data_IF_924483513409
#
_entry.id   IF_924483513409
#
_cell.length_a   1.000
_cell.length_b   1.000
_cell.length_c   1.000
_cell.angle_alpha   90.00
_cell.angle_beta   90.00
_cell.angle_gamma   90.00
#
_symmetry.space_group_name_H-M   'P 1'
#
loop_
_entity.id
_entity.type
_entity.pdbx_description
1 polymer ?
#
# COMPACT_ATOMS: atom_id res chain seq x y z
N UNK A 1 -11.84 2.94 -0.03
CA UNK A 1 -10.98 2.59 0.10
C UNK A 1 -9.80 3.18 0.77
N UNK A 2 -9.78 4.43 0.48
CA UNK A 2 -9.21 5.96 1.54
C UNK A 2 -9.58 6.06 3.39
N UNK A 3 -10.86 6.20 3.05
CA UNK A 3 -11.71 6.16 3.81
C UNK A 3 -11.28 5.17 5.09
N UNK A 4 -11.60 3.83 4.84
CA UNK A 4 -10.96 2.91 5.49
C UNK A 4 -9.79 2.82 6.01
N UNK A 5 -9.30 2.35 4.87
CA UNK A 5 -7.40 2.89 5.64
C UNK A 5 -7.18 4.09 6.52
N UNK A 6 -7.64 5.15 6.24
CA UNK A 6 -7.67 6.35 7.66
C UNK A 6 -8.43 5.73 8.87
N UNK A 7 -9.24 4.88 8.67
CA UNK A 7 -10.37 4.15 9.94
C UNK A 7 -9.12 3.14 10.49
N UNK A 8 -8.73 2.36 9.82
CA UNK A 8 -7.96 1.05 9.97
C UNK A 8 -6.43 0.90 9.23
N UNK A 9 -5.48 1.82 9.79
CA UNK A 9 -4.30 1.91 9.17
C UNK A 9 -3.72 0.69 9.47
N UNK A 10 -3.89 0.12 10.41
CA UNK A 10 -3.32 -1.46 10.29
C UNK A 10 -3.69 -2.43 9.34
N UNK A 11 -4.76 -2.02 9.21
CA UNK A 11 -4.96 -3.25 7.74
C UNK A 11 -4.47 -3.41 6.79
N UNK A 12 -4.39 -5.13 6.47
CA UNK A 12 -3.56 -5.65 5.75
C UNK A 12 -2.02 -5.99 6.31
N UNK A 13 -1.46 -6.58 5.60
CA UNK A 13 0.19 -7.75 5.71
C UNK A 13 0.56 -6.61 5.66
N UNK A 14 1.90 -7.42 6.36
CA UNK A 14 3.01 -6.49 6.78
C UNK A 14 4.14 -7.20 5.50
N UNK A 15 4.53 -6.14 4.69
CA UNK A 15 5.44 -7.24 3.74
C UNK A 15 6.73 -7.22 4.38
N UNK A 16 7.31 -8.26 4.29
CA UNK A 16 8.90 -8.17 5.22
C UNK A 16 9.95 -8.09 4.24
N UNK A 17 11.01 -6.55 5.06
CA UNK A 17 11.69 -5.98 4.19
C UNK A 17 11.71 -5.36 3.63
N UNK A 18 9.92 -4.15 3.36
CA UNK A 18 9.66 -3.22 3.03
C UNK A 18 9.79 -1.87 4.11
N UNK A 19 10.01 -2.24 5.22
CA UNK A 19 10.44 -1.00 5.81
C UNK A 19 8.75 -0.92 6.91
N UNK A 20 8.11 -1.34 6.93
CA UNK A 20 6.69 -1.01 7.09
C UNK A 20 5.35 -1.11 6.38
N UNK A 21 5.65 -1.49 5.35
CA UNK A 21 4.44 -1.34 3.91
C UNK A 21 3.79 -2.41 4.14
N UNK A 22 2.33 -1.91 4.40
CA UNK A 22 1.12 -2.88 4.13
C UNK A 22 0.34 -3.44 3.10
N UNK A 23 -0.10 -4.07 2.85
CA UNK A 23 -0.69 -4.68 1.68
C UNK A 23 -2.17 -5.34 2.09
N UNK A 24 -3.28 -4.90 1.51
CA UNK A 24 -4.28 -5.01 1.61
C UNK A 24 -4.82 -4.90 -0.15
N UNK A 25 -5.33 -6.38 0.31
CA UNK A 25 -6.73 -6.53 -1.03
C UNK A 25 -8.14 -6.15 -0.92
N UNK A 26 -7.62 -5.23 -2.22
CA UNK A 26 -9.21 -4.91 -2.66
C UNK A 26 -10.02 -5.27 -3.57
N UNK A 27 -11.43 -5.02 -3.05
CA UNK A 27 -12.67 -5.59 -4.19
C UNK A 27 -12.83 -4.14 -4.48
N UNK A 28 -13.11 -3.92 -6.41
CA UNK A 28 -13.43 -3.09 -6.63
C UNK A 28 -15.06 -3.37 -6.81
N UNK A 29 -16.06 -2.52 -6.67
CA UNK A 29 -17.69 -2.67 -6.56
C UNK A 29 -17.48 -2.76 -7.98
N UNK A 30 -18.53 -3.70 -8.48
CA UNK A 30 -18.98 -3.91 -9.76
C UNK A 30 -18.26 -4.62 -10.80
N UNK A 31 -16.88 -5.01 -10.01
CA UNK A 31 -15.88 -6.23 -10.79
C UNK A 31 -15.99 -7.45 -10.77
N UNK A 32 -16.13 -7.97 -11.78
CA UNK A 32 -15.90 -9.92 -11.73
C UNK A 32 -14.91 -10.43 -11.04
N UNK A 33 -14.60 -11.73 -11.52
CA UNK A 33 -13.62 -12.81 -10.65
C UNK A 33 -12.37 -11.89 -10.62
N UNK A 34 -11.68 -11.35 -11.75
CA UNK A 34 -10.62 -10.61 -11.63
C UNK A 34 -10.77 -9.20 -11.47
N UNK A 35 -11.61 -8.58 -10.89
CA UNK A 35 -11.92 -7.32 -10.52
C UNK A 35 -11.31 -6.79 -9.19
N UNK A 36 -10.35 -7.45 -8.39
CA UNK A 36 -9.64 -7.28 -7.29
C UNK A 36 -8.12 -6.35 -7.58
N UNK A 37 -8.44 -5.36 -6.19
CA UNK A 37 -6.69 -4.81 -6.62
C UNK A 37 -5.72 -5.54 -5.05
N UNK A 38 -4.77 -5.15 -5.50
CA UNK A 38 -3.64 -5.63 -4.15
C UNK A 38 -3.05 -3.75 -4.64
N UNK A 39 -3.16 -3.35 -3.13
CA UNK A 39 -2.97 -1.87 -2.56
C UNK A 39 -1.62 -2.22 -1.52
N UNK A 40 -0.45 -1.54 -1.67
CA UNK A 40 0.51 -1.42 -0.93
C UNK A 40 0.79 0.21 -0.32
N UNK A 41 0.79 0.19 0.69
CA UNK A 41 0.58 1.47 1.56
C UNK A 41 1.57 1.73 2.81
N UNK A 42 1.73 2.82 3.24
CA UNK A 42 2.40 3.13 4.59
C UNK A 42 2.17 3.97 5.49
N UNK A 43 1.65 3.67 6.60
CA UNK A 43 1.29 4.63 7.43
C UNK A 43 2.92 5.20 8.35
N UNK A 44 2.54 6.66 7.98
CA UNK A 44 3.42 7.67 8.54
C UNK A 44 2.94 8.33 9.93
N UNK A 45 2.58 7.69 10.55
CA UNK A 45 2.23 7.93 12.37
C UNK A 45 2.44 9.18 12.67
N UNK A 46 3.60 9.86 12.62
CA UNK A 46 4.52 11.35 13.35
C UNK A 46 4.17 12.04 12.48
N UNK A 47 3.51 11.92 10.85
CA UNK A 47 3.01 13.01 10.21
C UNK A 47 0.76 12.75 10.19
N UNK A 48 0.50 12.01 10.65
CA UNK A 48 -1.09 11.27 10.75
C UNK A 48 -1.50 11.01 9.10
N UNK A 49 -0.16 10.86 8.43
CA UNK A 49 -0.35 10.17 6.93
C UNK A 49 -0.60 9.16 6.63
N UNK A 50 -1.67 8.45 5.32
CA UNK A 50 -0.78 6.91 4.79
C UNK A 50 -0.65 7.82 3.22
N UNK A 51 0.63 6.93 3.37
CA UNK A 51 1.12 7.14 1.57
C UNK A 51 0.97 5.92 1.31
N UNK A 52 0.00 6.39 -0.24
CA UNK A 52 -0.36 4.79 -1.64
C UNK A 52 1.01 4.64 -2.24
N UNK A 53 1.63 3.94 -2.05
CA UNK A 53 2.68 3.59 -3.00
C UNK A 53 2.44 2.83 -3.92
N UNK A 54 2.12 1.84 -4.28
CA UNK A 54 1.57 0.90 -5.48
C UNK A 54 0.29 0.35 -5.38
N UNK A 55 -0.54 0.89 -6.75
CA UNK A 55 -1.77 -0.45 -6.49
C UNK A 55 -1.52 -1.45 -8.01
N UNK A 56 -1.73 -2.65 -8.11
CA UNK A 56 -1.82 -3.47 -9.08
C UNK A 56 -2.97 -4.36 -8.97
N UNK A 57 -3.55 -5.00 -10.03
CA UNK A 57 -4.36 -5.66 -10.50
C UNK A 57 -3.96 -7.23 -9.73
N UNK A 58 -5.02 -8.06 -9.18
CA UNK A 58 -4.69 -9.19 -8.89
C UNK A 58 -4.38 -10.38 -9.79
N UNK A 59 -4.28 -10.28 -11.17
CA UNK A 59 -3.80 -10.67 -12.00
C UNK A 59 -2.70 -10.49 -12.70
N UNK A 60 -1.76 -9.14 -12.37
CA UNK A 60 -0.85 -9.13 -12.48
C UNK A 60 -0.07 -9.05 -11.74
N UNK A 61 0.53 -9.60 -10.37
CA UNK A 61 1.26 -9.73 -9.59
C UNK A 61 1.12 -10.49 -8.50
N UNK A 62 1.66 -11.29 -7.40
CA UNK A 62 1.11 -12.07 -6.02
C UNK A 62 1.88 -11.07 -5.32
N UNK A 63 2.68 -10.37 -4.93
CA UNK A 63 3.48 -8.84 -4.35
C UNK A 63 4.75 -9.02 -4.58
N UNK A 64 4.97 -7.49 -5.03
CA UNK A 64 6.52 -6.66 -5.33
C UNK A 64 7.19 -6.89 -3.91
N UNK A 65 8.63 -6.75 -4.27
CA UNK A 65 9.70 -7.46 -3.47
C UNK A 65 9.65 -6.05 -2.31
N UNK A 66 9.93 -7.12 -1.10
CA UNK A 66 10.19 -6.23 -0.06
C UNK A 66 10.58 -4.86 -0.12
N UNK A 67 12.10 -4.85 -0.89
CA UNK A 67 13.46 -3.91 -1.17
C UNK A 67 12.59 -2.49 -2.10
N UNK A 68 11.62 -3.47 -2.93
CA UNK A 68 11.38 -2.07 -3.98
C UNK A 68 10.29 -0.95 -2.83
N UNK A 69 9.97 -1.74 -2.68
CA UNK A 69 8.48 -1.02 -1.78
C UNK A 69 9.18 -0.05 -0.48
N UNK A 70 10.49 -0.38 -0.21
CA UNK A 70 10.66 0.73 1.08
C UNK A 70 11.81 1.72 -0.01
N UNK A 71 12.32 1.26 -0.98
CA UNK A 71 13.04 2.64 -2.26
C UNK A 71 11.86 3.20 -2.32
N UNK A 72 10.91 2.68 -2.97
CA UNK A 72 9.56 3.49 -3.37
C UNK A 72 8.76 4.72 -1.80
N UNK A 73 8.99 3.86 -0.47
CA UNK A 73 8.93 4.44 0.79
C UNK A 73 9.85 5.55 0.84
N UNK A 74 11.27 5.69 0.57
CA UNK A 74 12.17 6.69 1.23
C UNK A 74 11.46 7.71 -0.06
N UNK A 75 11.95 7.54 -1.26
CA UNK A 75 11.76 8.39 -2.31
C UNK A 75 10.49 9.56 -2.10
N UNK A 76 9.26 8.45 -1.38
CA UNK A 76 8.11 9.59 -1.17
C UNK A 76 8.11 10.47 -0.02
N UNK A 77 8.66 10.02 1.11
CA UNK A 77 9.43 10.00 2.49
C UNK A 77 10.38 11.58 2.09
N UNK A 78 11.21 11.35 1.31
CA UNK A 78 12.31 12.87 1.03
C UNK A 78 11.38 13.46 -0.16
N UNK A 79 10.78 13.13 -0.95
CA UNK A 79 9.61 14.27 -2.03
C UNK A 79 8.87 14.96 -1.35
N UNK A 80 8.52 15.07 0.15
CA UNK A 80 7.65 16.23 0.47
C UNK A 80 7.68 16.66 1.59
N UNK A 81 9.60 16.50 1.31
CA UNK A 81 10.21 17.99 2.46
C UNK A 81 11.05 19.02 1.95
N UNK A 82 10.73 19.37 0.51
CA UNK A 82 11.16 20.07 -0.32
C UNK A 82 9.53 21.20 -0.66
#
# INVERSE_FOLDING_TARGET
MQAYLSEQPDAGDLVRGSGGVRKVRWARPGGGKSGGVRVCYYVRTRAGQILMLVIYAKNVRASIPGHVLAQLREELEHGQAD
#
